data_IF_102212318112
#
_entry.id   IF_102212318112
#
_cell.length_a   1.000
_cell.length_b   1.000
_cell.length_c   1.000
_cell.angle_alpha   90.00
_cell.angle_beta   90.00
_cell.angle_gamma   90.00
#
_symmetry.space_group_name_H-M   'P 1'
#
loop_
_entity.id
_entity.type
_entity.pdbx_description
1 polymer ?
#
# COMPACT_ATOMS: atom_id res chain seq x y z
N UNK A 1 -6.67 37.46 -31.14
CA UNK A 1 -6.15 35.91 -31.71
C UNK A 1 -5.79 35.27 -30.46
N UNK A 2 -6.01 34.85 -29.02
CA UNK A 2 -5.05 34.39 -28.21
C UNK A 2 -4.08 33.54 -28.14
N UNK A 3 -3.06 33.64 -28.08
CA UNK A 3 -2.42 32.61 -27.60
C UNK A 3 -2.12 32.04 -26.70
N UNK A 4 -2.37 30.83 -26.59
CA UNK A 4 -2.69 30.06 -25.45
C UNK A 4 -0.95 29.53 -25.01
N UNK A 5 -0.93 30.04 -23.73
CA UNK A 5 0.19 29.28 -23.16
C UNK A 5 0.37 28.10 -22.66
N UNK A 6 0.80 27.29 -23.75
CA UNK A 6 1.15 26.10 -23.19
C UNK A 6 1.58 25.49 -21.49
N UNK A 7 0.81 24.66 -20.70
CA UNK A 7 0.68 24.76 -19.09
C UNK A 7 1.62 23.69 -18.91
N UNK A 8 2.69 22.82 -20.29
CA UNK A 8 3.19 21.51 -20.06
C UNK A 8 4.53 22.47 -20.45
N UNK A 9 5.20 23.14 -19.61
CA UNK A 9 6.64 23.24 -19.97
C UNK A 9 6.92 22.33 -18.32
N UNK A 10 7.70 21.44 -19.54
CA UNK A 10 8.87 20.12 -19.16
C UNK A 10 9.47 20.76 -17.98
N UNK A 11 9.06 19.90 -16.22
CA UNK A 11 9.50 20.49 -15.48
C UNK A 11 11.71 19.87 -15.36
N UNK A 12 12.12 21.07 -15.97
CA UNK A 12 13.46 21.50 -15.72
C UNK A 12 13.93 20.96 -14.28
N UNK A 13 14.30 19.55 -14.29
CA UNK A 13 15.28 18.96 -13.07
C UNK A 13 16.18 20.12 -12.90
N UNK A 14 15.87 20.72 -11.84
CA UNK A 14 17.00 21.53 -10.62
C UNK A 14 18.03 20.42 -10.65
N UNK A 15 19.70 20.97 -11.38
CA UNK A 15 20.39 20.19 -11.29
C UNK A 15 21.33 19.87 -9.61
N UNK A 16 20.61 19.60 -8.39
CA UNK A 16 21.47 20.07 -7.41
C UNK A 16 21.02 18.88 -6.65
N UNK A 17 21.09 17.77 -6.53
CA UNK A 17 21.02 16.46 -5.86
C UNK A 17 22.89 16.18 -6.09
N UNK A 18 23.45 16.56 -5.01
CA UNK A 18 25.44 16.10 -5.20
C UNK A 18 25.63 14.64 -5.61
N UNK A 19 24.74 13.47 -5.89
CA UNK A 19 24.42 12.70 -5.70
C UNK A 19 23.78 12.13 -7.33
N UNK A 20 23.30 12.80 -8.20
CA UNK A 20 22.93 12.97 -9.11
C UNK A 20 23.89 13.20 -10.52
N UNK A 21 24.06 12.05 -10.90
CA UNK A 21 24.78 12.40 -11.84
C UNK A 21 24.62 12.01 -13.39
N UNK A 22 24.43 13.24 -14.07
CA UNK A 22 24.07 13.17 -15.78
C UNK A 22 24.55 11.88 -16.49
N UNK A 23 25.78 12.07 -16.48
CA UNK A 23 26.57 10.90 -17.25
C UNK A 23 26.23 9.55 -16.97
N UNK A 24 25.17 9.07 -15.76
CA UNK A 24 24.73 7.83 -15.07
C UNK A 24 23.78 7.20 -16.63
N UNK A 25 23.12 8.12 -16.93
CA UNK A 25 21.70 8.01 -17.42
C UNK A 25 22.05 8.12 -19.31
N UNK A 26 23.53 8.32 -19.75
CA UNK A 26 23.44 8.35 -21.06
C UNK A 26 23.65 7.21 -21.78
N UNK A 27 23.87 6.57 -21.23
CA UNK A 27 24.31 4.69 -21.89
C UNK A 27 22.73 3.77 -21.32
N UNK A 28 22.09 4.66 -20.43
CA UNK A 28 20.28 4.11 -20.16
C UNK A 28 19.71 3.79 -21.59
N UNK A 29 19.89 2.23 -22.04
CA UNK A 29 18.18 1.85 -22.88
C UNK A 29 17.30 1.61 -22.47
N UNK A 30 16.39 1.98 -22.15
CA UNK A 30 14.77 1.94 -21.86
C UNK A 30 14.78 1.09 -22.15
N UNK A 31 14.76 0.29 -23.46
CA UNK A 31 14.05 -0.58 -24.30
C UNK A 31 14.77 -1.90 -23.85
N UNK A 32 16.03 -1.95 -23.68
CA UNK A 32 16.78 -3.11 -23.61
C UNK A 32 16.28 -3.34 -21.89
N UNK A 33 16.35 -2.26 -20.86
CA UNK A 33 16.34 -2.77 -19.59
C UNK A 33 15.15 -3.11 -19.55
N UNK A 34 14.03 -2.34 -19.96
CA UNK A 34 12.53 -2.92 -20.14
C UNK A 34 12.22 -4.35 -20.54
N UNK A 35 12.97 -4.99 -21.39
CA UNK A 35 12.62 -6.18 -22.08
C UNK A 35 13.62 -7.19 -21.13
N UNK A 36 14.47 -6.93 -20.48
CA UNK A 36 15.01 -7.03 -19.46
C UNK A 36 14.54 -7.35 -18.02
N UNK A 37 13.39 -6.55 -17.63
CA UNK A 37 12.69 -6.47 -16.71
C UNK A 37 11.35 -7.43 -17.27
N UNK A 38 11.28 -7.55 -18.25
CA UNK A 38 9.71 -8.35 -19.08
C UNK A 38 10.20 -9.84 -18.73
N UNK A 39 11.45 -10.18 -19.30
CA UNK A 39 11.99 -11.47 -19.37
C UNK A 39 11.76 -12.06 -17.77
N UNK A 40 12.59 -11.06 -16.99
CA UNK A 40 12.72 -11.16 -14.98
C UNK A 40 11.38 -11.77 -15.13
N UNK A 41 10.40 -11.02 -15.37
CA UNK A 41 8.95 -11.28 -14.90
C UNK A 41 8.06 -12.33 -15.19
N UNK A 42 8.59 -12.93 -16.73
CA UNK A 42 7.98 -14.08 -17.54
C UNK A 42 8.67 -15.74 -16.93
N UNK A 43 9.89 -15.25 -16.32
CA UNK A 43 10.23 -16.54 -15.58
C UNK A 43 9.42 -17.01 -13.98
N UNK A 44 8.67 -18.13 -13.79
CA UNK A 44 8.04 -18.90 -13.49
C UNK A 44 8.57 -18.90 -11.82
N UNK A 45 9.89 -18.69 -11.60
CA UNK A 45 10.45 -19.02 -10.38
C UNK A 45 10.46 -17.82 -9.61
N UNK A 46 10.24 -16.83 -10.63
CA UNK A 46 10.54 -15.03 -9.50
C UNK A 46 9.22 -14.53 -9.72
N UNK A 47 8.09 -14.81 -9.56
CA UNK A 47 6.72 -15.08 -8.95
C UNK A 47 6.24 -15.35 -7.37
N UNK A 48 7.54 -15.77 -6.96
CA UNK A 48 7.42 -15.90 -5.63
C UNK A 48 7.53 -14.37 -4.99
N UNK A 49 5.98 -14.55 -4.90
CA UNK A 49 5.55 -13.68 -3.65
C UNK A 49 6.07 -12.85 -2.93
N UNK A 50 6.62 -11.88 -3.59
CA UNK A 50 7.49 -10.74 -2.51
C UNK A 50 7.55 -10.87 -1.03
N UNK A 51 8.96 -10.76 -0.41
CA UNK A 51 9.59 -10.66 0.57
C UNK A 51 7.86 -10.48 1.79
N UNK A 52 8.20 -11.56 2.32
CA UNK A 52 7.20 -11.96 3.56
C UNK A 52 5.44 -12.16 3.15
N UNK A 53 5.26 -11.46 1.68
CA UNK A 53 3.49 -12.80 1.34
C UNK A 53 3.78 -13.70 1.40
N UNK A 54 2.25 -14.26 2.03
CA UNK A 54 1.88 -15.43 1.85
C UNK A 54 0.69 -15.87 1.13
N UNK A 55 0.33 -16.93 0.11
CA UNK A 55 -1.02 -17.54 0.03
C UNK A 55 -1.31 -18.10 1.28
N UNK A 56 -2.91 -18.32 1.05
CA UNK A 56 -3.81 -18.87 1.88
C UNK A 56 -5.36 -19.11 0.98
N UNK A 57 -5.64 -19.88 0.92
CA UNK A 57 -7.19 -20.07 0.33
C UNK A 57 -8.03 -20.42 1.91
N UNK A 58 -9.27 -19.02 1.80
CA UNK A 58 -9.86 -19.49 3.61
C UNK A 58 -11.18 -19.45 2.76
N UNK A 59 -12.10 -20.05 3.57
CA UNK A 59 -13.29 -20.42 3.65
C UNK A 59 -14.00 -19.15 4.77
N UNK A 60 -14.84 -18.64 4.38
CA UNK A 60 -15.41 -17.35 4.67
C UNK A 60 -16.91 -17.42 5.37
N UNK A 61 -17.55 -17.09 6.51
CA UNK A 61 -19.02 -17.46 6.56
C UNK A 61 -19.31 -15.88 6.85
N UNK A 62 -20.23 -15.79 5.84
CA UNK A 62 -20.96 -14.50 5.36
C UNK A 62 -23.00 -14.32 5.53
N UNK A 63 -22.36 -13.30 6.11
CA UNK A 63 -24.36 -13.20 6.95
C UNK A 63 -25.09 -13.29 5.29
N UNK A 64 -26.21 -14.15 5.30
CA UNK A 64 -27.47 -14.17 4.01
C UNK A 64 -28.31 -13.46 4.32
N UNK A 65 -28.43 -12.77 5.59
CA UNK A 65 -30.14 -12.06 6.28
C UNK A 65 -30.73 -13.02 6.93
N UNK A 66 -30.56 -13.91 7.01
CA UNK A 66 -31.41 -15.07 7.00
C UNK A 66 -31.11 -16.29 8.92
N UNK A 67 -31.81 -16.03 9.71
CA UNK A 67 -31.23 -16.65 11.09
C UNK A 67 -30.44 -18.38 10.94
N UNK A 68 -29.55 -18.56 11.26
CA UNK A 68 -28.79 -19.66 11.46
C UNK A 68 -29.14 -19.95 12.38
N UNK A 69 -28.93 -21.48 12.76
CA UNK A 69 -28.66 -22.33 14.12
C UNK A 69 -27.72 -22.37 14.81
N UNK A 70 -26.52 -22.10 13.84
CA UNK A 70 -24.77 -21.76 14.10
C UNK A 70 -24.05 -21.54 12.90
N UNK A 71 -23.00 -21.01 13.29
CA UNK A 71 -22.44 -20.43 12.38
C UNK A 71 -22.13 -20.72 11.11
N UNK A 72 -21.90 -22.33 11.44
CA UNK A 72 -21.81 -23.28 10.37
C UNK A 72 -22.39 -23.71 9.56
N UNK A 73 -23.89 -23.21 9.99
CA UNK A 73 -24.84 -23.35 8.84
C UNK A 73 -25.08 -22.34 7.92
N UNK A 74 -24.08 -20.98 8.11
CA UNK A 74 -23.76 -20.06 7.61
C UNK A 74 -23.62 -20.31 5.85
N UNK A 75 -23.73 -19.56 5.16
CA UNK A 75 -22.95 -19.33 3.58
C UNK A 75 -21.57 -19.68 3.86
N UNK A 76 -21.07 -20.06 3.08
CA UNK A 76 -19.82 -19.91 2.96
C UNK A 76 -18.95 -19.41 1.79
N UNK A 77 -18.27 -18.37 1.57
CA UNK A 77 -17.70 -17.87 0.18
C UNK A 77 -16.11 -17.85 0.20
N UNK A 78 -15.32 -18.99 -0.69
CA UNK A 78 -14.44 -19.30 -0.76
C UNK A 78 -13.40 -17.95 -1.28
N UNK A 79 -12.47 -18.11 -0.86
CA UNK A 79 -11.78 -17.18 -1.76
C UNK A 79 -10.25 -17.97 -1.75
N UNK A 80 -10.17 -18.61 -3.10
CA UNK A 80 -9.06 -19.04 -3.41
C UNK A 80 -7.60 -17.45 -4.00
N UNK A 81 -7.05 -18.15 -3.57
CA UNK A 81 -5.47 -17.26 -3.53
C UNK A 81 -5.38 -15.94 -2.99
N UNK A 82 -5.74 -16.32 -1.90
CA UNK A 82 -5.39 -15.00 -1.11
C UNK A 82 -3.91 -14.30 -0.65
N UNK A 83 -3.27 -13.83 -0.98
CA UNK A 83 -2.31 -13.06 -0.79
C UNK A 83 -2.31 -12.22 0.76
N UNK A 84 -1.46 -12.85 1.86
CA UNK A 84 -1.52 -11.67 2.74
C UNK A 84 -0.16 -11.57 3.38
N UNK A 85 -0.12 -10.94 4.55
CA UNK A 85 1.32 -10.20 4.70
C UNK A 85 1.18 -10.75 6.57
N UNK A 86 2.01 -11.13 7.61
CA UNK A 86 1.27 -11.44 8.52
C UNK A 86 1.70 -9.83 9.67
N UNK A 87 0.86 -8.99 9.62
CA UNK A 87 0.71 -8.05 10.36
C UNK A 87 2.10 -7.67 11.64
N UNK A 88 2.09 -8.83 12.71
CA UNK A 88 3.50 -8.87 13.29
C UNK A 88 4.65 -8.48 12.08
N UNK A 89 4.79 -9.54 11.33
CA UNK A 89 6.02 -9.20 10.98
C UNK A 89 6.02 -8.25 9.62
N UNK A 90 5.09 -7.27 9.59
CA UNK A 90 5.20 -6.20 9.49
C UNK A 90 5.67 -5.00 10.20
N UNK A 91 5.03 -5.38 11.05
CA UNK A 91 5.35 -4.55 12.82
C UNK A 91 7.09 -4.30 12.79
N UNK A 92 7.67 -5.81 12.87
CA UNK A 92 8.71 -6.04 13.23
C UNK A 92 9.87 -5.70 12.34
N UNK A 93 9.08 -5.41 11.02
CA UNK A 93 10.32 -4.90 9.93
C UNK A 93 10.47 -3.62 10.04
N UNK A 94 9.30 -2.77 10.15
CA UNK A 94 9.19 -1.79 10.70
C UNK A 94 9.68 -1.12 11.62
N UNK A 95 9.63 -1.71 12.72
CA UNK A 95 10.64 -1.23 13.88
C UNK A 95 11.72 -1.60 13.75
N UNK A 96 12.58 -2.47 13.03
CA UNK A 96 13.91 -2.61 12.68
C UNK A 96 14.28 -1.77 11.92
N UNK A 97 13.97 -1.24 10.91
CA UNK A 97 14.42 0.26 10.04
C UNK A 97 14.41 1.29 10.61
N UNK A 98 15.44 1.74 10.96
CA UNK A 98 15.50 3.09 11.53
C UNK A 98 15.15 4.59 10.69
N UNK A 99 14.55 4.25 9.51
CA UNK A 99 14.01 5.04 9.11
C UNK A 99 12.73 5.38 8.75
N UNK A 100 11.76 3.75 9.47
CA UNK A 100 10.22 4.39 9.41
C UNK A 100 9.91 4.90 10.64
N UNK A 101 10.06 5.97 11.27
CA UNK A 101 9.95 6.31 12.36
C UNK A 101 8.97 7.74 11.87
N UNK A 102 8.15 7.78 10.63
CA UNK A 102 7.19 8.14 10.47
C UNK A 102 5.90 7.63 9.87
N UNK A 103 5.89 6.41 10.52
CA UNK A 103 4.29 5.39 10.56
C UNK A 103 3.66 5.96 12.05
N UNK A 104 2.59 7.29 11.39
CA UNK A 104 1.36 7.89 12.18
C UNK A 104 0.08 6.92 12.03
N UNK A 105 0.38 6.01 13.15
CA UNK A 105 -0.84 4.65 13.10
C UNK A 105 -2.31 5.80 13.59
N UNK A 106 -2.75 6.88 14.16
CA UNK A 106 -3.39 7.79 13.82
C UNK A 106 -3.10 8.94 14.13
N UNK A 107 -3.97 9.79 13.88
CA UNK A 107 -3.63 11.43 14.07
C UNK A 107 -4.02 11.75 15.46
N UNK A 108 -3.10 11.88 16.33
CA UNK A 108 -4.01 11.66 18.03
C UNK A 108 -5.13 13.00 18.00
N UNK A 109 -5.14 13.98 17.14
CA UNK A 109 -5.78 14.89 17.26
C UNK A 109 -6.98 14.38 16.73
N UNK A 110 -7.55 13.41 15.62
CA UNK A 110 -8.65 12.87 15.77
C UNK A 110 -9.67 12.30 16.82
N UNK A 111 -8.73 11.80 17.75
CA UNK A 111 -9.27 10.63 18.59
C UNK A 111 -9.47 11.71 20.41
N UNK A 112 -8.74 13.11 20.03
CA UNK A 112 -8.84 13.54 21.44
C UNK A 112 -10.17 14.70 20.90
N UNK A 113 -9.85 14.70 19.49
CA UNK A 113 -11.53 15.87 19.00
C UNK A 113 -12.58 15.04 19.28
N UNK A 114 -12.64 14.05 19.21
CA UNK A 114 -13.86 12.76 18.94
C UNK A 114 -14.55 13.08 20.51
N UNK A 115 -13.57 12.92 21.49
CA UNK A 115 -13.36 12.76 23.23
C UNK A 115 -13.63 14.08 23.50
N UNK A 116 -13.43 15.19 23.14
CA UNK A 116 -13.74 16.31 23.64
C UNK A 116 -15.52 16.67 23.15
N UNK A 117 -15.79 16.23 21.76
CA UNK A 117 -17.23 16.71 21.72
C UNK A 117 -18.11 15.73 22.28
N UNK A 118 -17.76 14.67 22.80
CA UNK A 118 -18.55 13.80 23.86
C UNK A 118 -18.87 14.07 25.26
N UNK A 119 -17.30 15.11 26.07
CA UNK A 119 -17.14 15.40 26.92
C UNK A 119 -18.51 17.18 27.24
N UNK A 120 -18.33 17.54 26.20
CA UNK A 120 -19.21 18.80 25.83
C UNK A 120 -20.64 18.67 25.90
N UNK A 121 -21.27 17.28 25.69
CA UNK A 121 -22.83 16.96 24.99
C UNK A 121 -23.30 16.46 26.76
N UNK A 122 -22.48 16.26 27.53
CA UNK A 122 -22.58 15.14 29.14
C UNK A 122 -22.60 16.31 30.04
N UNK A 123 -22.50 17.60 29.77
CA UNK A 123 -22.36 19.07 30.87
C UNK A 123 -23.80 19.30 30.40
N UNK A 124 -24.91 19.37 29.89
CA UNK A 124 -25.93 20.40 29.36
C UNK A 124 -27.19 19.25 29.96
N UNK A 125 -27.20 18.02 30.78
CA UNK A 125 -28.37 17.42 31.50
C UNK A 125 -28.46 17.52 33.07
#
# INVERSE_FOLDING_TARGET
MASESNPYSVNRLDDKDDQFSKEDIKDFDVKCETAKLDQYLTSPSKSQIRDGWKSASINISVPDGKKHTSEADAPVFPVPDLFYRPIVKVFKAAIRNVGDRCFHYTPVQAVLEVIARQRSSTDLR
#
